data_IF_842271244249
#
_entry.id   IF_842271244249
#
_cell.length_a   1.000
_cell.length_b   1.000
_cell.length_c   1.000
_cell.angle_alpha   90.00
_cell.angle_beta   90.00
_cell.angle_gamma   90.00
#
_symmetry.space_group_name_H-M   'P 1'
#
loop_
_entity.id
_entity.type
_entity.pdbx_description
1 polymer ?
#
# COMPACT_ATOMS: atom_id res chain seq x y z
N UNK A 1 7.05 1.95 -9.49
CA UNK A 1 7.52 2.01 -8.87
C UNK A 1 6.86 2.68 -7.43
N UNK A 2 5.16 3.83 -7.65
CA UNK A 2 5.04 4.19 -6.91
C UNK A 2 3.69 2.79 -6.47
N UNK A 3 2.85 2.15 -6.74
CA UNK A 3 2.45 1.15 -6.68
C UNK A 3 3.46 0.19 -6.05
N UNK A 4 4.62 -0.04 -6.03
CA UNK A 4 5.41 -1.14 -5.68
C UNK A 4 5.67 -0.75 -4.30
N UNK A 5 5.99 0.73 -3.63
CA UNK A 5 6.38 1.40 -2.70
C UNK A 5 8.09 1.25 -2.96
N UNK A 6 8.57 1.54 -4.12
CA UNK A 6 10.14 1.63 -4.28
C UNK A 6 10.17 2.36 -3.74
N UNK A 7 11.98 2.95 -3.97
CA UNK A 7 12.49 3.89 -3.53
C UNK A 7 12.64 4.25 -4.93
N UNK A 8 12.91 4.14 -5.70
CA UNK A 8 12.76 4.99 -7.27
C UNK A 8 11.64 6.22 -7.49
N UNK A 9 10.39 6.26 -6.97
CA UNK A 9 9.12 6.29 -6.81
C UNK A 9 9.60 8.42 -6.82
N UNK A 10 10.34 8.63 -6.34
CA UNK A 10 11.11 10.36 -5.46
C UNK A 10 11.67 10.67 -7.11
N UNK A 11 13.08 10.23 -7.40
CA UNK A 11 13.52 9.96 -8.82
C UNK A 11 12.91 10.06 -10.01
N UNK A 12 11.91 9.06 -10.11
CA UNK A 12 11.02 9.15 -11.48
C UNK A 12 9.74 10.71 -11.33
N UNK A 13 9.58 11.08 -10.15
CA UNK A 13 9.16 12.73 -10.21
C UNK A 13 10.01 13.30 -10.19
N UNK A 14 11.00 13.26 -9.57
CA UNK A 14 11.85 14.67 -10.00
C UNK A 14 12.16 14.46 -11.35
N UNK A 15 12.28 13.50 -11.86
CA UNK A 15 12.67 13.72 -13.53
C UNK A 15 11.34 14.21 -15.03
N UNK A 16 10.07 14.10 -13.92
CA UNK A 16 8.92 14.38 -14.74
C UNK A 16 8.71 15.72 -14.41
N UNK A 17 9.03 16.44 -13.31
CA UNK A 17 9.22 18.02 -13.17
C UNK A 17 10.40 18.63 -14.07
N UNK A 18 11.53 17.76 -14.22
CA UNK A 18 12.53 18.55 -15.27
C UNK A 18 12.05 18.80 -16.50
N UNK A 19 11.58 17.48 -16.76
CA UNK A 19 10.77 17.21 -18.21
C UNK A 19 9.50 18.39 -18.71
N UNK A 20 8.63 18.50 -17.43
CA UNK A 20 7.54 19.24 -17.97
C UNK A 20 6.86 19.92 -16.50
N UNK A 21 7.37 20.69 -16.29
CA UNK A 21 7.36 21.58 -14.40
C UNK A 21 5.84 21.92 -14.24
N UNK A 22 5.23 22.09 -15.48
CA UNK A 22 3.99 22.96 -15.67
C UNK A 22 2.83 21.55 -15.98
N UNK A 23 3.32 19.87 -15.67
CA UNK A 23 2.30 18.89 -16.25
C UNK A 23 1.42 18.97 -15.07
N UNK A 24 0.14 19.15 -14.88
CA UNK A 24 -0.90 19.08 -13.93
C UNK A 24 -0.43 18.06 -12.79
N UNK A 25 -0.51 16.59 -13.51
CA UNK A 25 -0.75 15.53 -12.91
C UNK A 25 0.63 14.84 -11.70
N UNK A 26 1.51 15.91 -12.19
CA UNK A 26 2.77 16.02 -11.52
C UNK A 26 2.38 16.37 -9.83
N UNK A 27 2.24 17.62 -10.24
CA UNK A 27 1.20 18.47 -8.79
C UNK A 27 0.38 17.33 -8.02
N UNK A 28 -0.46 16.78 -8.58
CA UNK A 28 -1.51 16.27 -8.13
C UNK A 28 -0.53 14.57 -7.90
N UNK A 29 0.44 13.77 -8.14
CA UNK A 29 1.13 12.96 -7.78
C UNK A 29 1.86 13.45 -6.67
N UNK A 30 2.94 14.60 -6.27
CA UNK A 30 3.33 15.15 -5.58
C UNK A 30 2.50 15.33 -4.25
N UNK A 31 1.33 15.84 -4.47
CA UNK A 31 0.57 16.17 -2.98
C UNK A 31 -0.35 14.44 -2.67
N UNK A 32 -0.25 13.34 -3.67
CA UNK A 32 -0.79 12.34 -2.89
C UNK A 32 0.31 11.59 -2.32
N UNK A 33 1.76 11.90 -2.87
CA UNK A 33 2.87 10.87 -2.83
C UNK A 33 3.13 11.82 -0.85
N UNK A 34 2.97 13.17 -0.14
CA UNK A 34 2.92 13.77 0.55
C UNK A 34 1.90 13.23 1.90
N UNK A 35 0.77 12.51 1.14
CA UNK A 35 -0.46 12.22 2.04
C UNK A 35 -0.53 10.88 2.11
N UNK A 36 0.46 9.90 1.29
CA UNK A 36 0.60 8.67 1.64
C UNK A 36 1.63 8.51 2.88
N UNK A 37 2.94 9.14 3.04
CA UNK A 37 3.81 9.64 3.82
C UNK A 37 2.89 9.42 5.24
N UNK A 38 1.94 10.05 5.39
CA UNK A 38 1.34 10.39 6.92
C UNK A 38 1.38 10.88 7.62
N UNK A 39 2.55 11.70 7.59
CA UNK A 39 2.85 12.47 8.10
C UNK A 39 2.23 14.16 8.21
N UNK A 40 1.92 14.70 9.65
CA UNK A 40 0.98 15.91 9.96
C UNK A 40 2.51 16.97 9.27
N UNK A 41 3.23 17.05 9.54
CA UNK A 41 4.43 17.42 8.97
C UNK A 41 3.97 18.23 7.31
N UNK A 42 3.63 17.20 6.83
CA UNK A 42 4.05 16.91 5.19
C UNK A 42 2.47 17.91 4.63
N UNK A 43 1.32 17.60 5.41
CA UNK A 43 0.41 17.91 4.98
C UNK A 43 0.12 19.81 4.53
N UNK A 44 0.86 20.56 4.98
CA UNK A 44 0.87 21.65 3.98
C UNK A 44 1.65 21.54 3.21
N UNK A 45 3.02 20.92 2.53
CA UNK A 45 3.46 20.51 1.15
C UNK A 45 2.60 19.98 0.35
N UNK A 46 1.60 18.83 0.96
CA UNK A 46 0.82 18.43 -0.41
C UNK A 46 -0.24 19.72 -0.62
N UNK A 47 -0.84 20.73 0.28
CA UNK A 47 -1.56 21.77 -0.20
C UNK A 47 -1.23 22.48 -1.64
N UNK A 48 0.30 22.30 -0.73
CA UNK A 48 0.95 24.06 -1.57
C UNK A 48 1.02 22.75 -2.98
N UNK A 49 1.34 21.73 -2.91
CA UNK A 49 1.21 20.79 -4.58
C UNK A 49 0.60 20.66 -5.28
N UNK A 50 -0.72 20.55 -4.45
CA UNK A 50 -2.23 20.32 -4.90
C UNK A 50 -2.73 21.72 -5.35
N UNK A 51 -2.26 22.74 -4.61
CA UNK A 51 -3.21 24.07 -5.09
C UNK A 51 -2.21 24.53 -6.58
N UNK A 52 -0.59 24.07 -7.19
CA UNK A 52 -0.52 24.24 -8.86
C UNK A 52 -1.01 23.80 -9.93
N UNK A 53 -1.63 22.53 -9.29
CA UNK A 53 -2.18 21.91 -10.27
C UNK A 53 -3.89 22.62 -11.38
N UNK A 54 -4.29 23.35 -10.20
CA UNK A 54 -5.69 23.92 -11.31
C UNK A 54 -5.27 24.82 -12.11
N UNK A 55 -4.22 25.66 -11.73
CA UNK A 55 -4.19 27.12 -12.74
C UNK A 55 -3.28 26.38 -14.13
N UNK A 56 -2.86 25.23 -14.30
CA UNK A 56 -2.34 24.01 -15.50
C UNK A 56 -3.11 23.48 -16.05
N UNK A 57 -4.37 23.03 -15.39
CA UNK A 57 -5.20 22.31 -16.18
C UNK A 57 -5.89 22.61 -17.10
N UNK A 58 -6.00 23.79 -17.94
CA UNK A 58 -6.56 24.30 -19.57
C UNK A 58 -6.48 22.96 -20.32
N UNK A 59 -5.33 22.32 -20.18
CA UNK A 59 -5.35 21.37 -20.96
C UNK A 59 -5.33 19.82 -20.44
N UNK A 60 -5.55 19.31 -19.16
CA UNK A 60 -6.22 18.72 -18.45
C UNK A 60 -7.35 17.83 -19.34
N UNK A 61 -7.21 16.10 -19.38
CA UNK A 61 -8.05 15.69 -19.14
C UNK A 61 -9.38 15.79 -18.38
N UNK A 62 -10.88 15.22 -18.83
CA UNK A 62 -11.70 14.88 -17.47
C UNK A 62 -11.34 14.15 -16.63
N UNK A 63 -10.60 13.19 -16.69
CA UNK A 63 -10.63 12.18 -15.37
C UNK A 63 -8.90 13.01 -14.84
N UNK A 64 -7.80 13.48 -15.24
CA UNK A 64 -7.39 14.36 -14.46
C UNK A 64 -7.72 15.44 -13.79
N UNK A 65 -8.37 16.54 -14.16
CA UNK A 65 -9.47 17.50 -13.73
C UNK A 65 -10.07 16.58 -12.17
N UNK A 66 -10.77 15.30 -12.31
CA UNK A 66 -10.97 14.55 -11.03
C UNK A 66 -9.90 14.09 -10.05
N UNK A 67 -9.09 13.96 -10.53
CA UNK A 67 -7.68 13.51 -9.80
C UNK A 67 -7.30 15.10 -9.28
N UNK A 68 -7.52 16.02 -9.56
CA UNK A 68 -6.85 17.47 -9.27
C UNK A 68 -7.83 17.94 -8.14
N UNK A 69 -9.41 17.65 -8.12
CA UNK A 69 -10.19 17.83 -7.07
C UNK A 69 -9.94 16.55 -5.92
N UNK A 70 -9.76 15.69 -6.29
CA UNK A 70 -9.55 14.52 -5.18
C UNK A 70 -7.97 15.01 -4.18
N UNK A 71 -6.80 15.19 -5.26
CA UNK A 71 -5.73 15.76 -4.57
C UNK A 71 -6.49 17.32 -3.55
N UNK A 72 -7.17 18.11 -3.99
CA UNK A 72 -7.04 19.22 -3.15
C UNK A 72 -8.25 18.50 -1.84
N UNK A 73 -9.13 17.62 -2.25
CA UNK A 73 -9.89 16.85 -1.21
C UNK A 73 -9.35 16.53 0.04
N UNK A 74 -8.42 15.42 -0.60
CA UNK A 74 -7.23 14.94 0.44
C UNK A 74 -6.97 15.91 1.06
N UNK A 75 -5.56 16.74 0.60
CA UNK A 75 -4.52 17.49 1.51
C UNK A 75 -5.51 18.37 2.68
N UNK A 76 -6.70 18.62 2.55
CA UNK A 76 -7.57 19.60 3.38
C UNK A 76 -8.18 18.68 4.01
N UNK A 77 -8.08 17.50 4.12
CA UNK A 77 -8.26 16.28 5.17
C UNK A 77 -10.08 16.13 4.98
N UNK A 78 -10.45 16.15 3.95
CA UNK A 78 -11.57 15.62 3.26
C UNK A 78 -11.72 14.59 2.43
N UNK A 79 -11.43 13.45 3.46
CA UNK A 79 -11.43 11.92 2.86
C UNK A 79 -12.23 11.87 2.39
N UNK A 80 -13.27 11.60 2.58
CA UNK A 80 -14.20 10.81 1.84
C UNK A 80 -15.26 11.49 1.05
N UNK A 81 -14.86 12.64 0.61
CA UNK A 81 -14.74 13.54 -0.91
C UNK A 81 -13.36 12.91 -1.58
N UNK A 82 -12.31 12.97 -1.42
CA UNK A 82 -11.44 11.87 -2.07
C UNK A 82 -11.75 10.95 -2.56
N UNK A 83 -12.25 9.64 -1.51
CA UNK A 83 -12.46 8.57 -1.87
C UNK A 83 -13.56 8.75 -2.68
N UNK A 84 -14.49 9.47 -3.13
CA UNK A 84 -15.69 9.63 -3.88
C UNK A 84 -15.32 9.85 -4.99
N UNK A 85 -14.72 10.59 -5.12
CA UNK A 85 -13.92 11.65 -6.68
C UNK A 85 -13.00 10.16 -7.41
N UNK A 86 -12.03 9.39 -6.04
CA UNK A 86 -11.60 8.25 -7.16
C UNK A 86 -12.70 7.58 -7.37
N UNK A 87 -13.43 7.36 -6.50
CA UNK A 87 -14.99 5.99 -7.08
C UNK A 87 -15.24 6.72 -8.33
N UNK A 88 -16.03 8.19 -8.37
CA UNK A 88 -16.13 8.42 -9.98
C UNK A 88 -15.07 8.27 -10.91
N UNK A 89 -13.97 8.45 -10.81
CA UNK A 89 -13.02 8.02 -11.82
C UNK A 89 -12.85 7.06 -12.66
N UNK A 90 -12.90 5.66 -11.35
CA UNK A 90 -13.13 4.37 -11.76
C UNK A 90 -14.56 4.09 -12.23
N UNK A 91 -15.72 4.94 -12.49
CA UNK A 91 -16.85 4.93 -13.22
C UNK A 91 -16.60 4.62 -15.11
N UNK A 92 -15.71 5.93 -14.90
CA UNK A 92 -15.95 5.99 -16.68
C UNK A 92 -14.28 5.29 -16.97
N UNK A 93 -12.99 5.24 -15.98
CA UNK A 93 -11.99 4.42 -16.15
C UNK A 93 -11.78 3.74 -15.24
N UNK A 94 -11.99 2.38 -15.50
CA UNK A 94 -11.58 1.10 -14.65
C UNK A 94 -10.41 0.99 -14.62
N UNK A 95 -9.63 1.08 -15.48
CA UNK A 95 -7.66 0.84 -15.84
C UNK A 95 -7.04 1.95 -15.18
N UNK A 96 -7.80 3.00 -14.30
CA UNK A 96 -7.36 4.33 -13.84
C UNK A 96 -6.75 3.92 -12.44
N UNK A 97 -5.02 2.66 -12.23
CA UNK A 97 -4.69 2.28 -11.23
C UNK A 97 -4.70 3.35 -10.25
N UNK A 98 -4.21 4.44 -10.56
CA UNK A 98 -3.93 5.55 -9.28
C UNK A 98 -5.15 5.83 -8.77
N UNK A 99 -6.44 5.66 -9.29
CA UNK A 99 -7.15 6.74 -8.58
C UNK A 99 -8.31 4.58 -7.75
N UNK A 100 -7.88 3.61 -8.50
CA UNK A 100 -7.96 2.11 -7.51
C UNK A 100 -7.02 1.90 -6.14
N UNK A 101 -5.70 2.41 -6.71
CA UNK A 101 -5.09 2.14 -5.36
C UNK A 101 -5.66 3.30 -4.12
N UNK A 102 -5.74 4.58 -4.56
CA UNK A 102 -5.92 5.46 -3.81
C UNK A 102 -7.20 5.39 -2.95
N UNK A 103 -8.59 4.95 -3.61
CA UNK A 103 -9.81 4.50 -3.16
C UNK A 103 -9.49 3.31 -2.31
N UNK A 104 -8.69 2.48 -2.95
CA UNK A 104 -8.51 0.75 -1.88
C UNK A 104 -8.11 1.58 -0.49
N UNK A 105 -6.77 2.20 -0.55
CA UNK A 105 -6.11 2.93 0.64
C UNK A 105 -6.76 3.64 1.39
N UNK A 106 -7.85 4.93 0.74
CA UNK A 106 -8.64 5.23 1.49
C UNK A 106 -9.93 4.57 2.47
N UNK A 107 -10.41 3.79 1.03
CA UNK A 107 -11.56 2.64 2.34
C UNK A 107 -10.97 2.11 3.45
N UNK A 108 -9.03 1.27 3.20
CA UNK A 108 -8.88 1.14 4.53
C UNK A 108 -8.78 1.40 5.47
N UNK A 109 -8.19 2.76 5.69
CA UNK A 109 -8.05 3.63 6.65
C UNK A 109 -9.13 4.20 7.38
N UNK A 110 -10.57 4.06 6.49
CA UNK A 110 -11.75 4.76 6.94
C UNK A 110 -12.34 3.07 8.13
N UNK A 111 -11.71 1.74 7.75
CA UNK A 111 -12.35 0.84 8.00
C UNK A 111 -13.15 0.13 7.66
N UNK A 112 -13.52 0.74 6.13
CA UNK A 112 -14.58 0.08 5.37
C UNK A 112 -14.28 -1.39 4.54
N UNK A 113 -13.87 -2.49 5.38
CA UNK A 113 -13.36 -3.62 4.72
C UNK A 113 -14.35 -4.19 3.43
N UNK A 114 -15.63 -3.61 3.55
CA UNK A 114 -16.30 -4.23 1.88
C UNK A 114 -16.60 -3.18 1.32
N UNK A 115 -15.92 -1.96 1.52
CA UNK A 115 -15.73 -0.92 -0.33
C UNK A 115 -14.33 -1.40 -0.59
N UNK A 116 -13.57 -1.50 0.59
CA UNK A 116 -11.78 -2.16 -0.23
C UNK A 116 -12.39 -2.92 -0.81
N UNK A 117 -12.46 -4.33 -0.35
CA UNK A 117 -12.73 -5.04 -1.22
C UNK A 117 -13.62 -5.34 -2.48
N UNK A 118 -14.76 -4.28 -2.59
CA UNK A 118 -15.55 -4.32 -3.48
C UNK A 118 -15.33 -3.25 -4.79
N UNK A 119 -14.57 -2.17 -4.39
CA UNK A 119 -14.11 -1.42 -4.87
C UNK A 119 -12.85 -1.87 -6.22
N UNK A 120 -11.90 -3.06 -6.03
CA UNK A 120 -11.50 -3.70 -6.64
C UNK A 120 -12.11 -4.77 -7.79
N UNK A 121 -12.74 -5.37 -6.69
CA UNK A 121 -13.90 -6.61 -7.67
C UNK A 121 -14.78 -5.37 -8.66
N UNK A 122 -15.50 -5.00 -8.39
CA UNK A 122 -16.11 -4.00 -9.30
C UNK A 122 -15.24 -4.00 -10.95
N UNK A 123 -14.32 -3.86 -10.49
CA UNK A 123 -13.64 -3.16 -11.94
C UNK A 123 -12.84 -4.20 -12.74
N UNK A 124 -12.52 -5.49 -12.00
CA UNK A 124 -11.69 -6.38 -12.26
C UNK A 124 -12.14 -7.21 -13.65
N UNK A 125 -13.78 -6.79 -14.32
CA UNK A 125 -13.39 -7.07 -15.04
C UNK A 125 -13.00 -6.71 -16.61
N UNK A 126 -12.46 -5.47 -16.06
CA UNK A 126 -11.51 -3.95 -17.10
C UNK A 126 -10.07 -4.92 -17.70
N UNK A 127 -9.83 -5.71 -16.16
CA UNK A 127 -8.29 -6.27 -15.99
C UNK A 127 -8.12 -7.81 -16.72
N UNK A 128 -6.83 -7.49 -17.57
CA UNK A 128 -6.23 -8.88 -17.98
C UNK A 128 -5.14 -9.43 -17.34
N UNK A 129 -4.32 -10.60 -17.94
CA UNK A 129 -2.80 -10.55 -17.16
C UNK A 129 -1.92 -9.58 -17.87
N UNK A 130 -2.27 -9.31 -19.34
CA UNK A 130 -1.60 -8.67 -20.48
C UNK A 130 -1.72 -6.94 -20.00
N UNK A 131 -2.64 -6.56 -18.93
CA UNK A 131 -3.09 -5.46 -18.30
C UNK A 131 -1.55 -4.77 -17.67
N UNK A 132 -1.11 -3.43 -17.84
CA UNK A 132 0.29 -3.07 -17.32
C UNK A 132 -0.66 -2.71 -15.89
N UNK A 133 0.53 -3.41 -14.61
CA UNK A 133 -0.52 -3.09 -13.27
C UNK A 133 -1.23 -4.38 -12.98
N UNK A 134 -1.67 -5.28 -13.52
CA UNK A 134 -2.58 -6.37 -13.46
C UNK A 134 -2.21 -6.97 -11.93
N UNK A 135 -0.88 -7.96 -11.73
CA UNK A 135 -0.34 -8.38 -10.72
C UNK A 135 -0.54 -7.53 -9.50
N UNK A 136 -0.21 -5.82 -9.75
CA UNK A 136 -0.91 -5.07 -8.34
C UNK A 136 -2.34 -4.87 -8.14
N UNK A 137 -2.92 -4.94 -9.18
CA UNK A 137 -4.48 -5.01 -8.58
C UNK A 137 -5.15 -6.53 -7.97
N UNK A 138 -4.62 -7.69 -8.65
CA UNK A 138 -4.50 -8.50 -7.68
C UNK A 138 -4.38 -8.59 -6.30
N UNK A 139 -2.74 -8.20 -6.02
CA UNK A 139 -2.57 -7.86 -4.90
C UNK A 139 -3.52 -7.41 -3.94
N UNK A 140 -4.53 -6.11 -4.53
CA UNK A 140 -5.12 -5.29 -4.06
C UNK A 140 -6.72 -6.27 -3.95
N UNK A 141 -6.74 -6.81 -4.36
CA UNK A 141 -8.28 -8.00 -4.36
C UNK A 141 -7.19 -9.32 -3.54
N UNK A 142 -6.13 -9.47 -3.28
CA UNK A 142 -5.94 -10.63 -2.39
C UNK A 142 -6.14 -10.07 -0.95
N UNK A 143 -5.73 -8.41 -0.53
CA UNK A 143 -5.71 -8.00 0.41
C UNK A 143 -7.18 -7.49 0.50
N UNK A 144 -7.76 -7.18 -0.01
CA UNK A 144 -9.64 -6.95 -0.18
C UNK A 144 -10.18 -8.16 0.82
N UNK A 145 -9.99 -9.50 0.06
CA UNK A 145 -10.23 -10.33 0.21
C UNK A 145 -9.94 -11.31 1.56
N UNK A 146 -8.95 -11.09 2.13
CA UNK A 146 -8.47 -10.89 3.71
C UNK A 146 -9.51 -10.49 4.70
N UNK A 147 -9.36 -8.99 4.57
CA UNK A 147 -9.95 -8.12 5.27
C UNK A 147 -11.70 -8.18 5.92
N UNK A 148 -11.71 -9.09 4.57
CA UNK A 148 -13.40 -9.44 4.66
C UNK A 148 -13.40 -11.45 4.77
N UNK A 149 -12.20 -11.50 5.77
CA UNK A 149 -12.53 -13.24 5.59
C UNK A 149 -12.36 -14.13 4.30
N UNK A 150 -12.63 -13.69 3.52
CA UNK A 150 -12.67 -14.64 2.33
C UNK A 150 -11.23 -15.67 1.73
N UNK A 151 -10.56 -15.83 2.76
CA UNK A 151 -9.33 -16.17 2.82
C UNK A 151 -8.86 -17.59 1.61
N UNK A 152 -9.36 -17.79 1.41
CA UNK A 152 -9.50 -18.89 -0.20
C UNK A 152 -9.10 -18.19 -1.40
N UNK A 153 -10.53 -17.01 -1.34
CA UNK A 153 -10.12 -16.06 -2.61
C UNK A 153 -8.61 -15.53 -2.47
N UNK A 154 -8.29 -15.28 -1.26
CA UNK A 154 -7.28 -14.05 -0.90
C UNK A 154 -6.00 -14.84 -0.80
N UNK A 155 -5.76 -16.07 -0.67
CA UNK A 155 -4.64 -17.04 -1.16
C UNK A 155 -4.54 -17.15 -2.81
N UNK A 156 -5.49 -17.61 -3.20
CA UNK A 156 -5.63 -18.01 -4.94
C UNK A 156 -5.28 -16.78 -5.64
N UNK A 157 -5.71 -15.12 -5.14
CA UNK A 157 -5.33 -13.79 -5.57
C UNK A 157 -4.18 -13.66 -5.41
N UNK A 158 -3.69 -13.67 -4.13
CA UNK A 158 -2.08 -13.40 -3.89
C UNK A 158 -1.25 -14.25 -4.55
N UNK A 159 -1.43 -15.11 -4.95
CA UNK A 159 -0.64 -16.13 -5.53
C UNK A 159 -0.31 -15.62 -7.20
N UNK A 160 -1.60 -15.50 -7.44
CA UNK A 160 -1.75 -15.14 -8.92
C UNK A 160 -0.97 -13.65 -9.06
N UNK A 161 -0.83 -12.50 -7.90
CA UNK A 161 -0.28 -11.23 -7.87
C UNK A 161 0.94 -11.71 -7.79
N UNK A 162 1.95 -12.81 -7.31
CA UNK A 162 3.37 -12.96 -7.08
C UNK A 162 3.76 -13.49 -8.56
N UNK A 163 2.36 -14.40 -8.99
CA UNK A 163 3.38 -15.15 -10.04
C UNK A 163 3.35 -14.21 -11.32
N UNK A 164 2.15 -13.19 -11.19
CA UNK A 164 2.65 -11.76 -12.44
C UNK A 164 3.67 -10.76 -12.04
N UNK A 165 3.46 -10.57 -11.16
CA UNK A 165 4.95 -9.66 -10.40
C UNK A 165 5.47 -9.71 -9.46
N UNK A 166 6.72 -10.62 -9.28
CA UNK A 166 6.98 -11.43 -8.10
C UNK A 166 7.59 -10.62 -7.02
N UNK A 167 7.93 -9.06 -7.46
CA UNK A 167 8.35 -7.67 -7.15
C UNK A 167 7.36 -7.11 -6.28
N UNK A 168 5.89 -7.65 -5.67
CA UNK A 168 4.79 -7.06 -4.97
C UNK A 168 4.43 -7.31 -3.50
N UNK A 169 5.11 -6.49 -2.61
CA UNK A 169 5.09 -6.89 -1.39
C UNK A 169 3.66 -6.90 -0.60
N UNK A 170 2.82 -5.98 -1.39
CA UNK A 170 1.37 -5.95 -1.24
C UNK A 170 0.83 -7.49 -1.19
N UNK A 171 1.14 -7.95 -2.35
CA UNK A 171 0.37 -9.35 -2.30
C UNK A 171 0.79 -10.46 -1.36
N UNK A 172 2.28 -10.01 -1.58
CA UNK A 172 3.18 -11.35 -0.19
C UNK A 172 2.88 -10.88 1.31
N UNK A 173 1.98 -9.65 1.27
CA UNK A 173 1.83 -9.36 2.16
C UNK A 173 0.50 -9.69 3.35
N UNK A 174 -0.50 -9.70 1.98
CA UNK A 174 -2.34 -10.10 1.75
C UNK A 174 -1.93 -11.49 2.29
N UNK A 175 -1.12 -12.46 1.58
CA UNK A 175 -1.10 -14.01 2.14
C UNK A 175 -0.18 -14.15 3.29
N UNK A 176 0.37 -13.33 3.89
CA UNK A 176 0.78 -13.74 5.20
C UNK A 176 0.09 -13.44 6.05
N UNK A 177 -0.89 -12.11 6.02
CA UNK A 177 -1.82 -12.30 6.71
C UNK A 177 -3.08 -13.38 7.15
N UNK A 178 -3.19 -13.75 5.89
CA UNK A 178 -3.84 -15.13 5.43
C UNK A 178 -3.53 -16.23 6.49
N UNK A 179 -2.36 -16.64 6.67
CA UNK A 179 -1.56 -17.85 7.58
C UNK A 179 -1.61 -17.30 8.74
N UNK A 180 -1.77 -16.05 8.78
CA UNK A 180 -1.80 -15.44 10.38
C UNK A 180 -3.11 -15.92 10.93
N UNK A 181 -4.19 -15.04 10.36
CA UNK A 181 -5.47 -15.43 10.71
C UNK A 181 -6.10 -17.20 10.52
N UNK A 182 -5.30 -17.48 10.32
CA UNK A 182 -5.64 -19.40 10.07
C UNK A 182 -4.75 -20.17 10.26
N UNK A 183 -3.87 -19.61 11.83
CA UNK A 183 -3.00 -19.90 12.42
C UNK A 183 -1.81 -21.16 11.67
N UNK A 184 -1.25 -20.16 10.76
CA UNK A 184 -0.18 -21.89 9.88
C UNK A 184 0.84 -21.12 9.96
N UNK A 185 0.78 -20.55 11.20
CA UNK A 185 3.13 -20.30 11.13
C UNK A 185 3.74 -20.63 10.36
N UNK A 186 3.84 -21.95 10.65
CA UNK A 186 4.92 -22.93 9.59
C UNK A 186 4.75 -22.55 7.82
N UNK A 187 3.29 -22.22 7.46
CA UNK A 187 3.17 -22.08 5.59
C UNK A 187 2.94 -20.89 6.02
N UNK A 188 2.97 -19.37 6.67
CA UNK A 188 3.46 -18.63 6.68
C UNK A 188 5.03 -17.78 6.67
N UNK A 189 5.35 -18.27 7.06
CA UNK A 189 7.28 -18.36 7.57
C UNK A 189 7.68 -18.66 5.81
N UNK A 190 7.16 -19.92 5.73
CA UNK A 190 8.01 -20.51 4.36
C UNK A 190 7.54 -19.57 2.83
N UNK A 191 6.20 -18.96 3.70
CA UNK A 191 5.72 -18.18 2.25
C UNK A 191 6.59 -17.40 2.07
N UNK A 192 6.60 -16.02 3.47
CA UNK A 192 7.37 -14.92 3.20
C UNK A 192 9.24 -15.00 2.79
N UNK A 193 9.56 -16.10 3.49
CA UNK A 193 10.88 -16.48 3.17
C UNK A 193 11.16 -16.79 1.55
N UNK A 194 10.18 -17.59 1.01
CA UNK A 194 9.78 -17.80 -0.41
C UNK A 194 9.63 -16.66 -1.33
N UNK A 195 9.18 -15.75 -1.11
CA UNK A 195 9.20 -14.83 -1.75
C UNK A 195 10.10 -13.54 -1.18
N UNK A 196 10.98 -13.51 -0.56
CA UNK A 196 12.16 -12.28 0.05
C UNK A 196 12.45 -11.97 -0.60
N UNK A 197 13.22 -11.95 -1.94
CA UNK A 197 14.01 -11.00 -2.98
C UNK A 197 12.25 -9.77 -3.54
N UNK A 198 11.32 -10.42 -3.55
CA UNK A 198 10.22 -9.79 -3.72
C UNK A 198 9.61 -8.20 -2.58
N UNK A 199 9.58 -8.20 -1.65
CA UNK A 199 9.27 -7.20 -0.46
C UNK A 199 10.50 -6.72 0.17
N UNK A 200 12.22 -7.48 0.37
CA UNK A 200 12.90 -6.69 1.04
C UNK A 200 13.45 -5.97 0.10
N UNK A 201 13.18 -5.11 -1.23
CA UNK A 201 13.39 -4.62 -2.03
C UNK A 201 12.33 -3.17 -2.03
N UNK A 202 11.42 -3.54 -1.33
CA UNK A 202 10.20 -2.28 -0.90
C UNK A 202 11.05 -1.29 0.11
N UNK A 203 10.66 0.00 0.56
CA UNK A 203 10.60 1.19 1.32
C UNK A 203 10.57 0.60 2.66
N UNK A 204 10.07 0.79 4.11
CA UNK A 204 10.15 0.63 5.04
C UNK A 204 9.16 -0.04 4.95
N UNK A 205 7.91 -0.50 4.18
CA UNK A 205 7.21 -2.04 4.32
C UNK A 205 7.87 -3.48 4.49
N UNK A 206 9.27 -3.14 3.82
CA UNK A 206 9.69 -4.29 4.21
C UNK A 206 10.01 -4.70 5.85
N UNK A 207 10.23 -3.66 6.42
CA UNK A 207 10.03 -3.99 7.79
C UNK A 207 8.55 -4.57 8.48
N UNK A 208 7.25 -4.14 7.89
CA UNK A 208 6.27 -4.58 8.22
C UNK A 208 6.02 -6.29 7.82
N UNK A 209 6.71 -6.10 6.76
CA UNK A 209 6.84 -7.89 6.29
C UNK A 209 7.17 -8.62 7.17
N UNK A 210 8.51 -8.28 7.46
CA UNK A 210 9.48 -8.79 8.62
C UNK A 210 8.87 -8.76 9.84
N UNK A 211 7.81 -8.62 10.02
CA UNK A 211 7.54 -8.55 11.86
C UNK A 211 6.24 -9.22 11.68
N UNK A 212 5.42 -9.30 10.47
CA UNK A 212 4.90 -10.82 10.55
C UNK A 212 5.55 -11.63 10.86
N UNK A 213 6.45 -11.97 9.71
CA UNK A 213 7.41 -13.49 10.12
C UNK A 213 7.60 -13.31 11.41
N UNK A 214 7.80 -12.37 12.24
CA UNK A 214 8.26 -12.76 13.83
C UNK A 214 7.44 -13.15 14.23
N UNK A 215 5.84 -11.84 14.06
CA UNK A 215 4.70 -12.58 14.97
C UNK A 215 4.78 -14.44 15.11
N UNK A 216 4.74 -15.00 13.63
CA UNK A 216 5.01 -16.19 13.09
C UNK A 216 5.59 -17.21 14.23
N UNK A 217 6.88 -16.73 14.02
CA UNK A 217 7.63 -17.33 14.90
C UNK A 217 7.79 -17.30 16.50
N UNK A 218 7.11 -16.04 16.95
CA UNK A 218 6.57 -16.27 18.29
C UNK A 218 5.36 -16.53 18.47
N UNK A 219 4.52 -16.80 17.56
CA UNK A 219 3.56 -18.28 17.74
C UNK A 219 4.31 -19.59 18.37
N UNK A 220 5.05 -19.57 17.36
CA UNK A 220 6.26 -21.31 17.24
C UNK A 220 7.07 -21.01 18.85
N UNK A 221 6.52 -19.83 19.73
CA UNK A 221 7.69 -19.90 20.92
C UNK A 221 9.11 -19.85 20.88
N UNK A 222 9.49 -19.12 19.52
CA UNK A 222 10.92 -18.95 18.90
C UNK A 222 11.30 -18.01 19.29
N UNK A 223 11.20 -17.44 20.75
CA UNK A 223 11.26 -16.28 21.47
C UNK A 223 12.41 -15.45 20.95
N UNK A 224 14.02 -16.65 21.27
CA UNK A 224 15.58 -16.31 20.97
C UNK A 224 15.77 -15.66 19.46
N UNK A 225 14.95 -16.68 18.50
CA UNK A 225 14.98 -15.97 16.94
C UNK A 225 14.52 -14.48 17.12
N UNK A 226 13.01 -14.55 17.70
CA UNK A 226 12.43 -12.92 17.71
C UNK A 226 12.83 -12.05 18.32
N UNK A 227 13.87 -12.04 19.07
CA UNK A 227 14.71 -11.13 19.69
C UNK A 227 16.09 -10.96 18.61
N UNK A 228 16.62 -11.95 18.44
CA UNK A 228 17.67 -11.84 17.31
C UNK A 228 17.28 -11.25 16.48
N UNK A 229 16.37 -11.19 15.49
CA UNK A 229 15.78 -10.68 14.15
C UNK A 229 15.22 -9.16 14.59
N UNK A 230 14.69 -8.87 15.89
CA UNK A 230 14.65 -7.76 16.10
C UNK A 230 15.76 -6.98 16.36
N UNK A 231 16.92 -7.24 16.87
CA UNK A 231 18.47 -6.33 16.95
C UNK A 231 19.17 -6.28 16.11
N UNK A 232 18.84 -6.84 15.10
CA UNK A 232 19.51 -7.39 13.63
C UNK A 232 19.33 -6.63 12.53
N UNK A 233 17.30 -7.01 12.25
CA UNK A 233 17.09 -6.42 10.85
C UNK A 233 15.56 -5.71 11.36
N UNK A 234 15.19 -5.24 12.37
CA UNK A 234 13.67 -4.54 12.41
C UNK A 234 13.91 -3.39 13.19
N UNK A 235 14.80 -3.22 14.14
CA UNK A 235 14.74 -1.98 14.89
C UNK A 235 16.08 -1.21 14.33
N UNK A 236 15.43 -0.25 13.59
CA UNK A 236 15.81 1.18 12.96
C UNK A 236 15.50 2.11 14.26
N UNK A 237 16.83 2.48 14.61
CA UNK A 237 16.69 3.57 16.28
C UNK A 237 16.81 5.32 15.40
N UNK A 238 16.77 4.96 13.67
CA UNK A 238 16.50 6.30 13.12
C UNK A 238 15.45 6.75 12.55
N UNK A 239 14.76 5.69 12.56
CA UNK A 239 13.23 5.47 11.92
C UNK A 239 12.12 6.41 13.11
N UNK A 240 11.42 7.55 11.91
CA UNK A 240 10.58 8.16 12.67
C UNK A 240 8.93 7.86 12.27
N UNK A 241 8.94 6.93 11.17
CA UNK A 241 7.76 6.03 10.69
C UNK A 241 6.84 5.85 11.36
N UNK A 242 5.40 5.79 11.72
CA UNK A 242 4.80 5.47 12.67
C UNK A 242 4.25 3.77 12.82
N UNK A 243 4.65 3.41 11.46
CA UNK A 243 4.51 1.79 10.96
C UNK A 243 5.49 1.54 12.02
N UNK A 244 6.88 1.50 11.60
CA UNK A 244 8.13 1.08 12.27
C UNK A 244 7.79 1.25 14.16
N UNK A 245 7.51 2.11 14.52
CA UNK A 245 7.61 2.46 15.86
C UNK A 245 6.31 1.83 16.33
N UNK A 246 4.85 1.22 15.39
CA UNK A 246 4.07 0.47 15.69
C UNK A 246 4.47 -1.00 15.86
N UNK A 247 5.27 -1.46 14.90
CA UNK A 247 5.71 -2.99 14.66
C UNK A 247 6.81 -3.46 16.02
N UNK A 248 7.46 -2.19 16.21
CA UNK A 248 8.50 -2.62 17.52
C UNK A 248 7.96 -2.58 18.17
N UNK A 249 6.48 -1.36 19.06
CA UNK A 249 6.04 -1.48 20.50
C UNK A 249 5.07 -2.92 20.17
N UNK A 250 4.40 -3.04 19.52
CA UNK A 250 3.90 -4.44 19.61
C UNK A 250 4.26 -5.70 19.87
N UNK A 251 5.66 -5.95 18.91
CA UNK A 251 6.24 -7.08 19.09
C UNK A 251 6.51 -6.92 20.15
N UNK A 252 7.37 -5.95 21.09
CA UNK A 252 7.86 -5.98 22.49
C UNK A 252 6.85 -6.35 23.48
N UNK A 253 5.58 -6.09 23.27
CA UNK A 253 4.81 -5.83 24.18
C UNK A 253 4.24 -7.51 24.16
N UNK A 254 4.39 -7.98 23.00
CA UNK A 254 3.83 -9.30 22.94
C UNK A 254 4.59 -10.01 23.59
N UNK A 255 6.50 -9.56 23.59
CA UNK A 255 7.31 -10.44 24.53
C UNK A 255 7.08 -10.65 25.65
N UNK A 256 6.68 -9.56 26.39
CA UNK A 256 6.15 -9.30 27.52
C UNK A 256 5.11 -10.22 27.83
N UNK A 257 4.33 -9.57 27.05
CA UNK A 257 2.82 -10.91 27.71
C UNK A 257 3.37 -12.16 27.55
N UNK A 258 4.16 -12.53 26.75
CA UNK A 258 4.82 -14.37 27.15
C UNK A 258 6.06 -14.36 28.34
N UNK A 259 6.20 -13.54 28.91
CA UNK A 259 7.05 -13.35 29.99
C UNK A 259 8.76 -13.15 29.48
N UNK A 260 8.87 -12.72 28.18
CA UNK A 260 10.16 -12.85 27.78
C UNK A 260 11.11 -11.31 28.12
#
# INVERSE_FOLDING_TARGET
SYLGIMPSAGPHLKATFEADPDMPMAHVLKSYFFMLMGTAALQDRSQKAAAQAPGLAQTALPREVLHISAAEHWSHGRKHAAIATWEAILVENPLDVLALRLAHHGHFYEGDGQNLRDTVNRRMHAWTPDTPGYGFVKGMQAFGYEETHAYDAALRAGQEAVDAIPENPWAIHAVAHVHEMRDEPDAGIAWIKANEPGWTIANNFRYHVLWHRMLMHLDRGEYKLVMNLYDTELWDAESDEYLDLLNDASLLLRLELHGQ
#
